data_IF_039938008447
#
_entry.id   IF_039938008447
#
_cell.length_a   1.000
_cell.length_b   1.000
_cell.length_c   1.000
_cell.angle_alpha   90.00
_cell.angle_beta   90.00
_cell.angle_gamma   90.00
#
_symmetry.space_group_name_H-M   'P 1'
#
loop_
_entity.id
_entity.type
_entity.pdbx_description
1 polymer ?
#
# COMPACT_ATOMS: atom_id res chain seq x y z
N UNK A 1 -18.64 -14.10 0.86
CA UNK A 1 -17.35 -14.67 0.32
C UNK A 1 -16.96 -13.18 -0.77
N UNK A 2 -15.84 -12.16 0.38
CA UNK A 2 -15.58 -10.82 0.21
C UNK A 2 -14.71 -10.74 -0.85
N UNK A 3 -14.37 -10.37 -1.90
CA UNK A 3 -13.53 -10.12 -2.29
C UNK A 3 -12.54 -9.40 -1.98
N UNK A 4 -11.34 -10.14 -1.93
CA UNK A 4 -9.63 -9.67 -2.25
C UNK A 4 -9.90 -9.89 -3.88
N UNK A 5 -9.86 -8.72 -4.47
CA UNK A 5 -9.65 -8.61 -5.71
C UNK A 5 -7.94 -8.90 -5.71
N UNK A 6 -7.28 -10.39 -6.31
CA UNK A 6 -5.88 -9.87 -6.73
C UNK A 6 -5.66 -8.53 -7.69
N UNK A 7 -5.31 -8.08 -6.71
CA UNK A 7 -5.10 -6.58 -7.50
C UNK A 7 -3.37 -6.92 -7.15
N UNK A 8 -2.49 -6.41 -8.23
CA UNK A 8 -0.84 -6.52 -8.26
C UNK A 8 -0.42 -5.98 -6.77
N UNK A 9 0.63 -6.63 -6.19
CA UNK A 9 1.18 -5.87 -5.32
C UNK A 9 1.80 -4.77 -5.41
N UNK A 10 1.27 -3.59 -4.20
CA UNK A 10 1.48 -2.00 -4.70
C UNK A 10 2.68 -2.17 -4.46
N UNK A 11 3.51 -1.40 -5.16
CA UNK A 11 5.13 -0.70 -4.58
C UNK A 11 4.96 0.36 -4.32
N UNK A 12 5.77 0.67 -3.34
CA UNK A 12 6.23 1.69 -2.82
C UNK A 12 7.19 2.97 -3.54
N UNK A 13 7.00 4.12 -3.95
CA UNK A 13 7.38 4.79 -4.74
C UNK A 13 8.74 4.93 -4.08
N UNK A 14 8.96 5.12 -3.02
CA UNK A 14 10.86 5.57 -2.56
C UNK A 14 11.48 4.20 -2.82
N UNK A 15 10.97 3.11 -2.35
CA UNK A 15 12.14 2.03 -1.95
C UNK A 15 11.87 0.59 -2.74
N UNK A 16 10.76 1.25 -3.73
CA UNK A 16 10.38 -0.02 -4.33
C UNK A 16 9.66 -1.23 -4.36
N UNK A 17 9.86 -1.54 -2.69
CA UNK A 17 9.21 -2.83 -1.92
C UNK A 17 7.77 -2.98 -2.50
N UNK A 18 7.44 -4.59 -2.95
CA UNK A 18 6.36 -4.37 -2.47
C UNK A 18 5.53 -4.43 -1.07
N UNK A 19 4.41 -3.66 -1.33
CA UNK A 19 3.18 -3.77 0.19
C UNK A 19 2.15 -4.73 -0.72
N UNK A 20 1.81 -5.54 0.60
CA UNK A 20 1.27 -7.02 0.24
C UNK A 20 0.10 -6.64 0.58
N UNK A 21 -0.36 -5.96 1.73
CA UNK A 21 -1.58 -5.61 1.94
C UNK A 21 -1.81 -3.55 2.30
N UNK A 22 -3.23 -3.24 2.49
CA UNK A 22 -3.46 -2.19 2.11
C UNK A 22 -4.18 -2.00 4.15
N UNK A 23 -3.54 -1.04 4.94
CA UNK A 23 -4.01 -1.25 6.05
C UNK A 23 -5.66 -1.12 6.51
N UNK A 24 -6.17 -1.13 6.99
CA UNK A 24 -8.02 -1.79 7.25
C UNK A 24 -8.41 -0.55 7.85
N UNK A 25 -7.09 0.03 8.58
CA UNK A 25 -7.81 1.45 9.72
C UNK A 25 -7.66 2.32 8.76
N UNK A 26 -6.83 2.57 8.63
CA UNK A 26 -6.77 3.99 7.96
C UNK A 26 -7.16 3.78 6.04
N UNK A 27 -7.01 2.79 5.03
CA UNK A 27 -7.04 2.68 4.11
C UNK A 27 -6.21 3.21 3.15
N UNK A 28 -4.99 3.11 3.90
CA UNK A 28 -3.62 3.51 2.91
C UNK A 28 -2.56 2.14 2.92
N UNK A 29 -1.47 1.97 1.68
CA UNK A 29 -0.78 1.11 1.98
C UNK A 29 0.32 1.80 2.53
N UNK A 30 0.96 0.74 3.61
CA UNK A 30 2.16 0.75 4.38
C UNK A 30 2.93 0.18 3.68
N UNK A 31 4.10 1.02 3.42
CA UNK A 31 5.94 0.54 3.38
C UNK A 31 6.02 0.21 4.62
N UNK A 32 6.55 -1.35 5.31
CA UNK A 32 7.47 -1.62 6.57
C UNK A 32 8.76 -1.27 6.07
N UNK A 33 9.12 -1.40 5.22
CA UNK A 33 10.67 -0.69 4.99
C UNK A 33 10.54 0.94 5.17
N UNK A 34 9.60 1.35 4.65
CA UNK A 34 9.96 3.28 4.76
C UNK A 34 9.14 3.44 5.84
N UNK A 35 8.45 2.87 6.53
CA UNK A 35 6.83 3.59 7.01
C UNK A 35 6.32 4.76 6.33
N UNK A 36 5.72 4.22 5.25
CA UNK A 36 5.52 5.55 4.62
C UNK A 36 4.20 4.79 4.20
N UNK A 37 3.06 5.82 4.15
CA UNK A 37 1.65 5.74 4.12
C UNK A 37 1.67 5.90 2.48
N UNK A 38 1.02 5.34 1.71
CA UNK A 38 0.28 5.46 0.37
C UNK A 38 -1.24 5.71 -0.18
N UNK A 39 -1.32 5.98 -0.88
CA UNK A 39 -3.02 6.30 -0.83
C UNK A 39 -3.17 5.30 -1.89
N UNK A 40 -4.70 5.40 -2.40
CA UNK A 40 -4.80 4.13 -3.86
C UNK A 40 -4.64 4.74 -5.19
N UNK A 41 -4.42 6.26 -5.21
CA UNK A 41 -3.79 6.61 -6.51
C UNK A 41 -2.58 6.84 -6.30
N UNK A 42 -1.20 6.13 -5.48
CA UNK A 42 -0.39 6.46 -5.47
C UNK A 42 0.38 7.50 -5.28
N UNK A 43 -0.64 8.76 -4.41
CA UNK A 43 0.14 9.62 -3.64
C UNK A 43 0.52 9.36 -2.07
N UNK A 44 1.92 10.07 -2.12
CA UNK A 44 2.54 9.77 -0.94
C UNK A 44 1.95 10.70 0.26
N UNK A 45 1.84 9.91 1.49
CA UNK A 45 1.16 10.59 2.63
C UNK A 45 2.22 11.12 3.58
N UNK A 46 2.74 12.16 4.02
CA UNK A 46 4.24 12.71 4.87
C UNK A 46 3.57 13.02 6.40
#
# INVERSE_FOLDING_TARGET
MTGARDGEPKRCPDCGAAIAERDPLIGWWLCDDCALAVTDDGTRIT
#
